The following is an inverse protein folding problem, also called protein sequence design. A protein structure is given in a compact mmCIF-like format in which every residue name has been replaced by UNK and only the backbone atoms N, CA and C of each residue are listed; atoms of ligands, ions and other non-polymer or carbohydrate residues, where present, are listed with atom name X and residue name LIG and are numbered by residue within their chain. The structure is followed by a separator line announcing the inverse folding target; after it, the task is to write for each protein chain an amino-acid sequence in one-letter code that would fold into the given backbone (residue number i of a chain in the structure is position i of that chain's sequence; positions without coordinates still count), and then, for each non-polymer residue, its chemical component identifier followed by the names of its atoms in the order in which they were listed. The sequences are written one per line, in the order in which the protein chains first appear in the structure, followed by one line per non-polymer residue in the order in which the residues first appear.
data_IF_027896628266
#
_entry.id   IF_027896628266
#
_cell.length_a   1.000
_cell.length_b   1.000
_cell.length_c   1.000
_cell.angle_alpha   90.00
_cell.angle_beta   90.00
_cell.angle_gamma   90.00
#
_symmetry.space_group_name_H-M   'P 1'
#
loop_
_entity.id
_entity.type
_entity.pdbx_description
1 polymer ?
#
# COMPACT_ATOMS: atom_id res chain seq x y z
N UNK A 1 -19.07 -0.82 11.84
CA UNK A 1 -19.41 -0.30 13.23
C UNK A 1 -19.92 -2.12 13.47
N UNK A 2 -20.87 -2.18 12.35
CA UNK A 2 -21.11 -3.68 12.94
C UNK A 2 -20.41 -4.88 13.19
N UNK A 3 -19.28 -4.86 12.11
CA UNK A 3 -18.23 -5.94 12.54
C UNK A 3 -17.68 -5.55 13.73
N UNK A 4 -17.66 -4.45 14.19
CA UNK A 4 -16.73 -4.17 15.42
C UNK A 4 -17.36 -4.41 16.67
N UNK A 5 -18.82 -4.31 17.15
CA UNK A 5 -19.45 -4.92 17.88
C UNK A 5 -19.54 -6.43 17.43
N UNK A 6 -20.13 -6.99 16.75
CA UNK A 6 -21.10 -7.95 16.65
C UNK A 6 -20.05 -8.88 16.03
N UNK A 7 -18.98 -8.92 15.91
CA UNK A 7 -17.98 -10.10 14.99
C UNK A 7 -16.69 -10.30 15.46
N UNK A 8 -16.14 -9.11 16.11
CA UNK A 8 -15.03 -8.83 16.93
C UNK A 8 -14.10 -9.80 17.35
N UNK A 9 -14.90 -10.00 18.50
CA UNK A 9 -14.90 -11.28 19.03
C UNK A 9 -14.80 -12.68 18.95
N UNK A 10 -16.08 -12.72 18.21
CA UNK A 10 -15.66 -14.47 17.27
C UNK A 10 -14.32 -14.50 16.04
N UNK A 11 -13.98 -13.64 15.58
CA UNK A 11 -12.73 -13.15 14.81
C UNK A 11 -11.41 -13.18 15.72
N UNK A 12 -11.25 -12.39 16.52
CA UNK A 12 -10.17 -12.55 17.61
C UNK A 12 -9.97 -13.60 18.66
N UNK A 13 -10.91 -14.72 18.72
CA UNK A 13 -10.95 -15.61 19.29
C UNK A 13 -10.23 -16.56 18.21
N UNK A 14 -10.20 -16.39 16.95
CA UNK A 14 -9.51 -17.58 16.00
C UNK A 14 -8.02 -17.04 16.36
N UNK A 15 -7.59 -16.36 16.88
CA UNK A 15 -6.05 -15.67 17.14
C UNK A 15 -5.49 -16.08 18.36
N UNK A 16 -4.58 -17.08 18.55
CA UNK A 16 -4.26 -17.66 20.08
C UNK A 16 -2.75 -17.46 20.45
N UNK A 17 -1.81 -17.48 19.47
CA UNK A 17 -0.68 -16.87 19.36
C UNK A 17 -0.19 -15.69 19.17
N UNK A 18 -0.29 -15.05 18.54
CA UNK A 18 -0.26 -13.62 17.55
C UNK A 18 -0.43 -12.22 18.49
N UNK A 19 0.64 -11.65 17.69
CA UNK A 19 0.04 -9.93 18.41
C UNK A 19 -1.04 -9.63 18.23
N UNK A 20 -2.45 -9.65 18.10
CA UNK A 20 -3.31 -9.83 17.64
C UNK A 20 -4.00 -9.36 19.09
N UNK A 21 -3.93 -10.42 19.94
CA UNK A 21 -4.21 -10.92 21.51
C UNK A 21 -3.61 -9.44 22.15
N UNK A 22 -2.28 -9.24 22.24
CA UNK A 22 -2.32 -8.17 22.71
C UNK A 22 -2.62 -6.65 22.41
N UNK A 23 -3.02 -6.52 20.92
CA UNK A 23 -3.59 -5.14 21.10
C UNK A 23 -4.80 -5.00 21.22
N UNK A 24 -5.55 -6.51 21.89
CA UNK A 24 -6.98 -6.22 22.73
C UNK A 24 -6.55 -5.78 24.36
N UNK A 25 -5.28 -5.52 24.66
CA UNK A 25 -5.13 -5.09 26.02
C UNK A 25 -5.03 -3.66 25.59
N UNK A 26 -3.84 -3.23 24.52
CA UNK A 26 -3.44 -2.23 24.43
C UNK A 26 -4.50 -0.73 23.70
N UNK A 27 -5.70 -1.58 22.96
CA UNK A 27 -6.64 -0.47 22.15
C UNK A 27 -7.72 -0.38 22.94
N UNK A 28 -7.95 -1.29 23.75
CA UNK A 28 -9.04 -1.22 24.85
C UNK A 28 -10.84 -1.55 24.12
N UNK A 29 -11.58 -1.35 24.78
CA UNK A 29 -13.32 -1.92 24.11
C UNK A 29 -13.20 -0.92 23.47
N UNK A 30 -13.11 -0.06 23.68
CA UNK A 30 -14.23 1.91 23.33
C UNK A 30 -14.22 1.47 21.20
N UNK A 31 -14.89 1.84 20.64
CA UNK A 31 -15.64 1.80 19.65
C UNK A 31 -14.38 2.08 18.45
N UNK A 32 -13.47 3.14 18.53
CA UNK A 32 -12.24 3.41 17.72
C UNK A 32 -11.16 1.85 18.00
N UNK A 33 -10.91 1.69 19.16
CA UNK A 33 -10.12 0.68 19.32
C UNK A 33 -10.89 -0.50 18.52
N UNK A 34 -11.88 -1.21 18.74
CA UNK A 34 -12.69 -2.30 18.26
C UNK A 34 -12.30 -2.06 17.14
N UNK A 35 -12.93 -0.82 16.44
CA UNK A 35 -12.49 -0.34 14.65
C UNK A 35 -11.18 -0.71 14.39
N UNK A 36 -9.87 -0.42 15.08
CA UNK A 36 -8.49 -0.50 14.38
C UNK A 36 -8.24 -1.67 14.70
N UNK A 37 -9.01 -2.74 15.74
CA UNK A 37 -8.13 -4.17 15.95
C UNK A 37 -8.80 -4.79 14.49
N UNK A 38 -9.98 -4.99 14.29
CA UNK A 38 -10.54 -5.00 12.84
C UNK A 38 -9.79 -4.42 11.46
N UNK A 39 -9.40 -3.54 11.60
CA UNK A 39 -8.58 -2.85 10.56
C UNK A 39 -7.02 -3.56 10.61
N UNK A 40 -6.46 -3.98 11.53
CA UNK A 40 -5.36 -4.45 11.74
C UNK A 40 -5.69 -6.27 11.47
N UNK A 41 -6.33 -6.78 11.92
CA UNK A 41 -6.61 -7.99 11.12
C UNK A 41 -6.92 -8.39 10.12
N UNK A 42 -7.91 -7.05 9.12
CA UNK A 42 -8.08 -6.62 8.13
C UNK A 42 -7.18 -6.68 6.92
N UNK A 43 -5.60 -6.34 7.83
CA UNK A 43 -4.46 -5.84 7.05
C UNK A 43 -3.63 -6.91 6.88
N UNK A 44 -3.45 -8.17 7.66
CA UNK A 44 -3.54 -9.45 7.74
C UNK A 44 -4.18 -10.52 6.38
N UNK A 45 -5.61 -10.13 5.86
CA UNK A 45 -5.79 -10.56 4.97
C UNK A 45 -6.20 -9.84 3.89
N UNK A 46 -5.30 -9.04 3.60
CA UNK A 46 -5.54 -8.53 2.22
C UNK A 46 -3.70 -7.38 2.03
N UNK A 47 -3.56 -6.89 2.92
CA UNK A 47 -2.54 -5.87 3.06
C UNK A 47 -1.11 -6.54 3.99
N UNK A 48 0.29 -6.94 3.50
CA UNK A 48 1.53 -7.16 4.30
C UNK A 48 1.63 -5.26 4.40
N UNK A 49 1.54 -4.93 5.53
CA UNK A 49 2.38 -3.66 6.07
C UNK A 49 3.68 -4.11 6.91
N UNK A 50 4.98 -3.56 6.74
CA UNK A 50 6.39 -4.19 6.95
C UNK A 50 6.09 -4.94 8.20
N UNK A 51 5.30 -4.03 8.86
CA UNK A 51 5.39 -4.38 10.97
C UNK A 51 4.79 -5.78 10.75
N UNK A 52 3.53 -6.04 10.13
CA UNK A 52 2.93 -7.41 9.95
C UNK A 52 3.86 -8.69 9.53
N UNK A 53 4.74 -7.93 9.10
CA UNK A 53 5.83 -9.29 8.17
C UNK A 53 6.26 -9.93 9.32
N UNK A 54 7.02 -8.68 10.36
CA UNK A 54 7.41 -9.83 11.35
C UNK A 54 6.96 -10.71 12.23
N UNK A 55 5.37 -10.85 12.38
CA UNK A 55 4.83 -12.32 12.61
C UNK A 55 4.23 -12.80 11.65
N UNK A 56 4.75 -14.17 11.19
CA UNK A 56 4.15 -15.03 10.23
C UNK A 56 3.06 -15.64 10.67
N UNK A 57 3.01 -15.76 11.74
CA UNK A 57 1.85 -16.72 12.68
C UNK A 57 0.07 -15.87 12.52
N UNK A 58 0.53 -14.48 12.74
CA UNK A 58 -0.57 -13.59 12.61
C UNK A 58 -1.30 -13.96 11.29
N UNK A 59 -0.83 -13.94 10.22
CA UNK A 59 -0.74 -14.40 9.05
C UNK A 59 -1.53 -15.74 8.39
N UNK A 60 -0.41 -16.82 9.56
CA UNK A 60 -1.41 -17.87 8.92
C UNK A 60 -3.02 -18.08 10.09
N UNK A 61 -3.05 -17.53 11.28
CA UNK A 61 -4.27 -17.49 12.05
C UNK A 61 -4.91 -16.90 10.81
N UNK A 62 -4.75 -15.43 10.44
CA UNK A 62 -5.73 -14.44 9.48
C UNK A 62 -6.15 -15.94 8.47
N UNK A 63 -5.32 -16.92 7.58
CA UNK A 63 -6.12 -17.63 6.85
C UNK A 63 -7.03 -18.89 7.38
N UNK A 64 -7.22 -18.77 8.27
CA UNK A 64 -8.21 -19.83 8.97
C UNK A 64 -9.49 -19.01 9.25
N UNK A 65 -9.37 -17.94 8.85
CA UNK A 65 -10.89 -16.96 9.22
C UNK A 65 -11.62 -17.53 8.32
N UNK A 66 -12.94 -18.39 8.56
CA UNK A 66 -13.92 -18.22 7.71
C UNK A 66 -14.35 -17.57 7.27
N UNK A 67 -14.89 -17.78 5.58
CA UNK A 67 -15.38 -17.25 4.63
C UNK A 67 -16.64 -16.05 5.02
N UNK A 68 -17.85 -16.55 6.00
CA UNK A 68 -18.85 -15.90 6.57
C UNK A 68 -18.20 -14.87 7.20
N UNK A 69 -16.95 -14.76 8.06
CA UNK A 69 -16.36 -13.72 8.68
C UNK A 69 -15.52 -12.31 7.48
N UNK A 70 -14.61 -13.42 6.99
CA UNK A 70 -13.67 -13.05 6.07
C UNK A 70 -14.47 -11.31 5.37
N UNK A 71 -15.91 -11.73 4.82
CA UNK A 71 -16.64 -10.20 4.51
C UNK A 71 -16.35 -9.19 5.30
N UNK A 72 -16.93 -9.34 6.57
CA UNK A 72 -16.61 -8.44 7.91
C UNK A 72 -15.14 -7.67 7.79
N UNK A 73 -14.40 -8.00 7.58
CA UNK A 73 -12.89 -8.38 8.35
C UNK A 73 -12.41 -7.27 6.85
N UNK A 74 -12.97 -7.35 5.61
CA UNK A 74 -12.26 -6.53 4.50
C UNK A 74 -13.43 -5.61 3.54
N UNK A 75 -14.83 -5.42 5.07
CA UNK A 75 -15.40 -4.34 4.75
C UNK A 75 -14.83 -2.70 4.64
N UNK A 76 -14.09 -2.80 5.87
CA UNK A 76 -13.63 -1.50 6.03
C UNK A 76 -11.95 -0.93 4.99
N UNK A 77 -11.60 -2.05 4.81
CA UNK A 77 -10.25 -1.56 3.97
C UNK A 77 -10.87 -1.41 2.19
N UNK A 78 -11.96 -2.02 1.80
CA UNK A 78 -12.87 -1.78 0.67
C UNK A 78 -13.42 -0.11 0.97
N UNK A 79 -13.88 0.06 2.17
CA UNK A 79 -14.53 1.28 2.08
C UNK A 79 -13.51 2.35 1.92
N UNK A 80 -12.43 2.35 2.45
CA UNK A 80 -11.56 3.23 3.16
C UNK A 80 -10.87 3.46 1.45
N UNK A 81 -10.36 2.21 0.47
CA UNK A 81 -9.94 2.53 -1.06
C UNK A 81 -11.17 3.34 -1.27
N UNK A 82 -12.29 3.24 -1.52
CA UNK A 82 -13.01 3.56 -2.51
C UNK A 82 -13.58 5.00 -2.17
N UNK A 83 -13.21 5.31 -0.73
CA UNK A 83 -12.82 6.83 -0.02
C UNK A 83 -11.65 7.61 -0.60
N UNK A 84 -10.73 6.81 -0.76
CA UNK A 84 -9.06 7.19 -1.16
C UNK A 84 -8.91 7.33 -2.97
N UNK A 85 -9.88 6.33 -3.69
CA UNK A 85 -10.23 6.26 -5.09
C UNK A 85 -11.14 8.25 -5.29
N UNK A 86 -11.91 7.91 -4.75
CA UNK A 86 -12.99 9.26 -5.20
C UNK A 86 -12.30 10.10 -4.29
N UNK A 87 -11.20 10.46 -3.35
CA UNK A 87 -10.54 11.90 -3.04
C UNK A 87 -9.78 11.91 -3.55
N UNK A 88 -9.04 11.20 -4.29
CA UNK A 88 -7.73 11.54 -5.52
C UNK A 88 -8.52 11.54 -6.29
N UNK A 89 -9.47 11.11 -7.48
CA UNK A 89 -10.25 11.80 -8.61
C UNK A 89 -10.91 13.62 -8.36
N UNK A 90 -11.43 13.22 -6.65
CA UNK A 90 -11.50 15.05 -6.51
C UNK A 90 -10.74 15.81 -6.25
N UNK A 91 -9.27 15.56 -6.15
CA UNK A 91 -8.30 16.06 -5.88
C UNK A 91 -8.04 16.94 -7.08
N UNK A 92 -7.73 15.60 -8.09
CA UNK A 92 -7.34 15.85 -9.33
C UNK A 92 -7.88 16.34 -10.33
N UNK A 93 -9.41 16.61 -9.91
CA UNK A 93 -9.94 18.01 -10.44
C UNK A 93 -10.40 19.06 -10.09
N UNK A 94 -9.83 19.18 -8.66
CA UNK A 94 -10.03 20.26 -8.35
C UNK A 94 -8.20 21.21 -8.13
N UNK A 95 -7.20 20.23 -8.70
CA UNK A 95 -5.89 20.43 -9.09
C UNK A 95 -6.07 21.07 -10.38
N UNK A 96 -6.88 20.18 -11.12
CA UNK A 96 -6.87 20.60 -12.30
C UNK A 96 -7.68 21.98 -12.88
N UNK A 97 -8.38 22.57 -12.44
CA UNK A 97 -9.37 23.63 -11.88
C UNK A 97 -8.37 24.48 -11.71
N UNK A 98 -7.74 24.73 -10.17
CA UNK A 98 -6.98 25.47 -9.42
C UNK A 98 -5.49 25.77 -10.61
N UNK A 99 -5.13 25.04 -11.44
CA UNK A 99 -4.25 25.22 -12.77
C UNK A 99 -4.29 26.08 -13.40
N UNK A 100 -5.96 25.78 -14.47
CA UNK A 100 -6.44 26.51 -15.77
C UNK A 100 -6.81 28.15 -14.95
N UNK A 101 -7.14 27.99 -13.69
CA UNK A 101 -7.44 29.32 -12.78
C UNK A 101 -5.79 30.53 -12.51
N UNK A 102 -5.25 29.69 -12.39
CA UNK A 102 -3.82 30.13 -11.67
C UNK A 102 -2.92 30.73 -12.66
N UNK A 103 -3.38 29.78 -14.05
CA UNK A 103 -2.60 30.30 -15.00
C UNK A 103 -2.92 31.22 -16.31
N UNK A 104 -4.48 31.72 -15.80
CA UNK A 104 -5.27 33.08 -16.24
C UNK A 104 -4.65 34.08 -15.53
N UNK A 105 -4.04 33.99 -14.70
CA UNK A 105 -3.52 35.51 -13.82
C UNK A 105 -1.47 35.90 -14.12
N UNK A 106 -1.57 37.00 -13.96
CA UNK A 106 -0.13 37.87 -14.34
C UNK A 106 0.80 36.65 -13.44
N UNK A 107 1.30 35.71 -13.40
CA UNK A 107 2.28 35.11 -12.41
C UNK A 107 4.16 35.57 -12.19
N UNK A 108 4.64 36.13 -11.16
CA UNK A 108 5.75 36.13 -11.40
C UNK A 108 6.94 34.88 -11.90
N UNK A 109 7.92 34.99 -11.76
CA UNK A 109 9.05 34.19 -12.46
C UNK A 109 9.19 32.92 -11.54
N UNK A 110 9.19 33.39 -10.49
CA UNK A 110 9.30 32.43 -9.39
C UNK A 110 7.75 31.55 -8.85
N UNK A 111 6.64 31.59 -9.28
CA UNK A 111 5.39 31.21 -8.95
C UNK A 111 5.49 30.00 -9.88
N UNK A 112 5.72 30.77 -11.55
CA UNK A 112 6.03 29.97 -12.82
C UNK A 112 6.69 28.56 -12.44
N UNK A 113 8.07 28.67 -12.02
CA UNK A 113 8.89 27.89 -11.69
C UNK A 113 8.22 26.52 -11.09
N UNK A 114 7.48 27.61 -9.84
CA UNK A 114 7.38 26.81 -8.74
C UNK A 114 6.21 25.74 -8.95
N UNK A 115 5.20 26.41 -9.83
CA UNK A 115 4.07 25.41 -10.62
C UNK A 115 4.60 24.65 -11.15
N UNK A 116 5.83 24.84 -12.41
CA UNK A 116 6.11 24.00 -13.11
C UNK A 116 6.90 22.32 -12.42
N UNK A 117 7.34 22.71 -11.55
CA UNK A 117 8.06 21.72 -10.66
C UNK A 117 7.09 20.82 -9.96
N UNK A 118 6.09 20.98 -9.73
CA UNK A 118 4.76 20.42 -9.32
C UNK A 118 3.98 20.00 -10.18
N UNK A 119 3.88 20.62 -11.26
CA UNK A 119 3.20 19.46 -12.58
C UNK A 119 4.33 18.34 -12.70
N UNK A 120 5.18 18.74 -12.96
CA UNK A 120 6.79 17.85 -13.25
C UNK A 120 6.73 16.93 -12.24
N UNK A 121 6.40 16.86 -11.11
CA UNK A 121 6.45 15.77 -9.82
C UNK A 121 5.30 14.61 -9.97
N UNK A 122 3.79 15.98 -10.25
CA UNK A 122 2.88 15.23 -10.54
C UNK A 122 3.12 13.76 -11.62
N UNK A 123 3.19 14.33 -13.03
CA UNK A 123 3.74 14.07 -14.32
C UNK A 123 4.33 12.51 -13.83
N UNK A 124 5.66 12.30 -13.27
CA UNK A 124 6.69 11.35 -12.79
C UNK A 124 5.73 10.40 -12.26
N UNK A 125 4.96 11.00 -10.93
CA UNK A 125 3.42 10.29 -10.19
C UNK A 125 3.15 9.29 -11.12
N UNK A 126 2.41 10.01 -11.88
CA UNK A 126 1.36 9.31 -12.91
C UNK A 126 2.50 8.09 -13.58
N UNK A 127 3.30 8.64 -14.57
CA UNK A 127 4.01 7.53 -15.25
C UNK A 127 4.28 6.54 -14.38
N UNK A 128 5.04 6.61 -13.17
CA UNK A 128 5.01 5.72 -12.10
C UNK A 128 4.00 4.82 -12.11
N UNK A 129 3.13 5.49 -11.25
CA UNK A 129 1.64 4.19 -11.14
C UNK A 129 1.15 3.21 -12.53
N UNK A 130 1.11 3.97 -13.84
CA UNK A 130 1.34 3.34 -14.93
C UNK A 130 2.01 2.05 -15.28
N UNK A 131 3.42 2.27 -14.95
CA UNK A 131 3.85 1.60 -15.45
C UNK A 131 4.18 0.24 -14.20
N UNK A 132 3.74 0.95 -13.33
CA UNK A 132 3.14 -0.30 -11.60
C UNK A 132 2.08 -1.21 -12.28
N UNK A 133 1.02 0.06 -13.07
CA UNK A 133 0.20 -0.82 -13.11
C UNK A 133 0.13 -2.19 -14.87
N UNK A 134 1.27 -1.64 -15.54
CA UNK A 134 1.49 -2.36 -16.68
C UNK A 134 2.53 -3.47 -16.15
N UNK A 135 3.25 -3.28 -15.22
CA UNK A 135 3.74 -4.69 -14.43
C UNK A 135 3.30 -5.27 -13.92
N UNK A 136 2.16 -5.07 -13.26
CA UNK A 136 1.25 -6.19 -12.27
C UNK A 136 0.28 -6.84 -13.03
N UNK A 137 0.27 -6.26 -14.53
CA UNK A 137 -0.70 -6.92 -15.51
C UNK A 137 -0.15 -8.02 -16.35
N UNK A 138 1.46 -7.62 -16.79
CA UNK A 138 2.13 -8.28 -17.86
C UNK A 138 3.39 -9.21 -17.31
N UNK A 139 3.82 -8.86 -16.21
CA UNK A 139 5.09 -9.11 -15.86
C UNK A 139 5.10 -9.86 -14.23
N UNK A 140 3.70 -9.58 -13.54
CA UNK A 140 3.67 -10.34 -12.09
C UNK A 140 4.12 -12.27 -11.95
N UNK A 141 3.51 -12.61 -12.94
CA UNK A 141 3.34 -13.93 -12.80
C UNK A 141 4.94 -14.31 -13.05
N UNK A 142 5.82 -13.97 -13.72
CA UNK A 142 7.38 -14.00 -14.21
C UNK A 142 7.62 -13.91 -13.01
N UNK A 143 7.78 -12.62 -12.11
CA UNK A 143 8.25 -12.17 -11.29
C UNK A 143 7.63 -12.97 -9.82
N UNK A 144 6.49 -13.40 -9.99
CA UNK A 144 6.50 -15.18 -8.71
C UNK A 144 6.60 -16.01 -8.70
N UNK A 145 7.19 -16.34 -9.94
CA UNK A 145 7.95 -17.92 -10.64
C UNK A 145 9.29 -17.89 -9.79
N UNK A 146 10.14 -16.98 -9.50
CA UNK A 146 11.52 -16.65 -8.67
C UNK A 146 11.03 -16.64 -7.29
N UNK A 147 9.35 -16.51 -6.96
CA UNK A 147 9.42 -15.99 -5.35
C UNK A 147 8.50 -17.52 -4.88
N UNK A 148 8.63 -18.95 -5.56
CA UNK A 148 7.70 -19.88 -4.96
C UNK A 148 7.78 -20.14 -3.49
N UNK A 149 9.34 -19.86 -3.22
CA UNK A 149 8.87 -20.61 -2.19
C UNK A 149 8.78 -19.63 -1.09
N UNK A 150 8.51 -18.13 -1.20
CA UNK A 150 7.91 -17.35 -0.22
C UNK A 150 6.85 -17.54 0.41
N UNK A 151 6.52 -17.73 1.43
CA UNK A 151 5.37 -17.89 2.34
C UNK A 151 4.47 -17.08 1.54
N UNK A 152 4.82 -15.72 1.82
CA UNK A 152 3.80 -14.31 1.91
C UNK A 152 3.60 -14.01 0.05
N UNK A 153 4.67 -14.42 -0.54
CA UNK A 153 4.08 -14.52 -2.14
C UNK A 153 2.96 -15.60 -2.27
N UNK A 154 3.22 -16.77 -2.09
CA UNK A 154 2.08 -17.66 -2.19
C UNK A 154 0.88 -17.77 -1.43
N UNK A 155 1.13 -17.11 -0.35
CA UNK A 155 -0.20 -16.62 0.32
C UNK A 155 -1.15 -15.96 -0.16
N UNK A 156 -0.57 -14.24 -1.01
CA UNK A 156 -1.00 -13.45 -1.18
C UNK A 156 -1.37 -13.88 -2.86
N UNK A 157 -1.13 -14.50 -3.25
CA UNK A 157 -1.53 -15.11 -4.89
C UNK A 157 -2.32 -16.15 -4.42
N UNK A 158 -3.07 -16.82 -3.43
CA UNK A 158 -4.32 -17.71 -2.51
C UNK A 158 -5.42 -16.39 -2.25
N UNK A 159 -5.36 -15.68 -1.92
CA UNK A 159 -5.59 -14.95 -0.92
C UNK A 159 -6.52 -13.74 -1.93
N UNK A 160 -5.60 -12.70 -2.86
CA UNK A 160 -6.00 -11.78 -3.23
C UNK A 160 -6.34 -11.92 -4.75
N UNK A 161 -6.26 -13.04 -5.21
CA UNK A 161 -7.03 -13.00 -6.79
C UNK A 161 -6.32 -12.83 -7.79
N UNK A 162 -7.02 -12.95 -8.71
CA UNK A 162 -6.19 -12.67 -10.20
C UNK A 162 -7.06 -11.44 -10.78
N UNK A 163 -7.78 -10.83 -9.89
CA UNK A 163 -8.28 -9.15 -10.27
C UNK A 163 -7.08 -8.34 -9.96
N UNK A 164 -7.14 -6.98 -11.00
CA UNK A 164 -6.29 -6.35 -10.84
C UNK A 164 -6.15 -5.14 -9.84
N UNK A 165 -6.52 -5.08 -8.44
CA UNK A 165 -6.45 -5.03 -7.42
C UNK A 165 -5.71 -6.19 -6.87
N UNK A 166 -5.73 -7.30 -6.75
CA UNK A 166 -4.97 -8.36 -6.16
C UNK A 166 -3.83 -8.34 -6.94
N UNK A 167 -3.47 -8.32 -8.23
CA UNK A 167 -2.27 -8.07 -8.89
C UNK A 167 -1.00 -7.08 -8.41
N UNK A 168 -1.82 -5.74 -8.66
CA UNK A 168 -1.12 -4.21 -8.10
C UNK A 168 -0.91 -5.05 -6.54
N UNK A 169 -1.75 -5.25 -5.31
CA UNK A 169 -1.17 -5.31 -3.97
C UNK A 169 -0.05 -6.68 -4.28
N UNK A 170 -0.17 -7.30 -5.09
CA UNK A 170 1.76 -8.28 -5.01
C UNK A 170 2.37 -7.61 -5.34
N UNK A 171 2.21 -6.68 -6.65
CA UNK A 171 3.39 -6.19 -7.12
C UNK A 171 3.69 -5.34 -6.05
N UNK A 172 3.38 -4.51 -5.35
CA UNK A 172 3.28 -3.78 -4.27
C UNK A 172 4.07 -4.59 -3.24
N UNK A 173 3.56 -6.00 -2.59
CA UNK A 173 4.65 -6.82 -2.08
C UNK A 173 5.56 -7.19 -2.31
N UNK A 174 6.10 -7.63 -3.28
CA UNK A 174 6.94 -8.27 -3.54
C UNK A 174 8.32 -6.52 -4.06
N UNK A 175 7.92 -5.37 -4.43
CA UNK A 175 8.28 -4.27 -4.98
C UNK A 175 8.77 -4.01 -3.13
N UNK A 176 8.36 -4.15 -1.86
CA UNK A 176 8.60 -3.73 -1.01
C UNK A 176 9.81 -4.63 -0.42
N UNK A 177 9.58 -6.13 -0.79
CA UNK A 177 10.44 -7.11 -0.37
C UNK A 177 11.94 -7.07 -1.16
N UNK A 178 11.70 -6.61 -2.39
CA UNK A 178 12.88 -5.99 -3.32
C UNK A 178 13.70 -5.01 -2.51
N UNK A 179 13.26 -3.81 -1.55
CA UNK A 179 13.51 -3.14 -0.78
C UNK A 179 14.07 -3.57 0.79
N UNK A 180 14.04 -4.34 1.31
CA UNK A 180 14.02 -4.79 2.35
C UNK A 180 15.57 -5.31 2.08
N UNK A 181 15.96 -5.31 4.04
CA UNK A 181 17.11 -5.78 3.88
C UNK A 181 16.95 -7.35 4.27
N UNK A 182 18.29 -8.17 4.12
CA UNK A 182 18.36 -9.88 4.19
C UNK A 182 18.38 -10.43 6.08
N UNK A 183 18.67 -9.55 6.57
CA UNK A 183 18.23 -9.67 7.52
C UNK A 183 16.90 -9.73 7.99
N UNK A 184 16.24 -8.73 7.64
CA UNK A 184 14.64 -8.62 7.82
C UNK A 184 14.00 -9.37 6.77
N UNK A 185 14.59 -10.16 6.16
CA UNK A 185 13.93 -11.45 5.23
C UNK A 185 14.02 -12.44 5.49
N UNK A 186 15.59 -12.90 6.64
CA UNK A 186 15.72 -13.93 7.13
C UNK A 186 14.84 -14.30 8.53
N UNK A 187 14.38 -12.93 9.20
CA UNK A 187 13.16 -13.33 10.05
C UNK A 187 11.94 -13.49 9.59
N UNK A 188 11.60 -12.86 8.52
CA UNK A 188 10.17 -12.56 8.39
C UNK A 188 10.18 -14.01 7.22
N UNK A 189 10.45 -14.06 6.37
CA UNK A 189 10.27 -14.54 5.01
C UNK A 189 11.86 -15.26 4.01
N UNK A 190 12.45 -16.15 5.23
CA UNK A 190 13.83 -16.65 4.94
C UNK A 190 13.71 -17.45 3.36
N UNK A 191 12.34 -18.08 2.92
CA UNK A 191 12.26 -18.59 1.43
C UNK A 191 12.58 -17.80 0.17
N UNK A 192 12.68 -16.47 0.57
CA UNK A 192 12.03 -15.34 -0.20
C UNK A 192 13.75 -14.52 -0.74
N UNK A 193 14.32 -15.01 0.04
CA UNK A 193 15.74 -14.65 -0.05
C UNK A 193 17.19 -14.95 -1.12
N UNK A 194 16.58 -16.47 -1.30
CA UNK A 194 17.59 -17.31 -2.30
C UNK A 194 16.90 -17.06 -4.04
N UNK A 195 15.32 -17.05 -4.01
CA UNK A 195 14.11 -16.32 -5.02
C UNK A 195 14.80 -14.85 -5.53
N UNK A 196 15.16 -13.62 -4.44
CA UNK A 196 15.50 -12.41 -4.97
C UNK A 196 16.71 -12.56 -5.21
N UNK A 197 18.12 -13.10 -5.06
CA UNK A 197 19.27 -14.03 -5.01
C UNK A 197 19.27 -13.73 -6.84
N UNK A 198 18.32 -14.46 -6.67
CA UNK A 198 17.84 -15.11 -8.44
C UNK A 198 17.46 -14.19 -9.21
N UNK A 199 16.77 -13.07 -9.01
CA UNK A 199 16.04 -12.45 -9.53
C UNK A 199 16.82 -11.75 -10.91
N UNK A 200 16.91 -11.45 -12.54
CA UNK A 200 17.67 -11.26 -13.15
C UNK A 200 17.27 -9.67 -12.89
N UNK A 201 18.44 -8.92 -12.84
CA UNK A 201 18.76 -7.43 -12.84
C UNK A 201 17.33 -6.31 -13.45
N UNK A 202 16.86 -6.49 -14.91
CA UNK A 202 16.34 -6.17 -15.98
C UNK A 202 14.69 -6.32 -14.67
N UNK A 203 14.71 -7.10 -14.19
CA UNK A 203 12.97 -7.36 -13.83
C UNK A 203 13.29 -6.44 -12.02
N UNK A 204 14.31 -6.75 -11.74
CA UNK A 204 14.66 -6.63 -9.88
C UNK A 204 14.21 -4.47 -10.79
N UNK A 205 14.96 -3.89 -11.53
CA UNK A 205 14.78 -2.68 -12.14
C UNK A 205 13.09 -2.13 -12.31
N UNK A 206 12.48 -2.84 -13.24
CA UNK A 206 11.02 -3.06 -13.37
C UNK A 206 10.05 -2.69 -12.49
N UNK A 207 10.68 -3.23 -11.27
CA UNK A 207 9.60 -3.09 -10.36
C UNK A 207 10.41 -2.20 -9.68
N UNK A 208 11.39 -1.49 -9.21
CA UNK A 208 12.11 -1.16 -8.21
C UNK A 208 12.26 0.23 -8.47
N UNK A 209 12.28 0.43 -9.90
CA UNK A 209 12.56 1.98 -10.24
C UNK A 209 11.19 3.02 -10.22
N UNK A 210 9.95 2.24 -10.64
CA UNK A 210 8.87 2.76 -10.65
C UNK A 210 8.30 3.37 -9.34
N UNK A 211 8.56 2.31 -8.31
CA UNK A 211 8.35 2.20 -6.49
C UNK A 211 9.22 3.82 -6.19
N UNK A 212 10.43 3.47 -6.51
CA UNK A 212 11.28 4.76 -6.01
C UNK A 212 11.19 6.29 -6.69
N UNK A 213 10.97 6.14 -8.16
CA UNK A 213 10.06 7.56 -8.73
C UNK A 213 8.75 7.92 -7.90
N UNK A 214 7.73 7.39 -7.81
CA UNK A 214 6.95 7.29 -6.99
C UNK A 214 6.99 8.03 -5.67
N UNK A 215 7.71 7.25 -4.66
CA UNK A 215 8.25 7.97 -3.74
C UNK A 215 8.97 9.12 -3.67
N UNK A 216 9.75 9.43 -4.48
CA UNK A 216 10.66 10.88 -4.55
C UNK A 216 9.36 11.82 -4.93
N UNK A 217 8.57 11.70 -6.23
CA UNK A 217 7.57 12.19 -6.74
C UNK A 217 6.75 12.83 -5.58
N UNK A 218 6.41 12.50 -5.01
CA UNK A 218 5.40 12.13 -3.70
C UNK A 218 6.07 13.27 -2.97
N UNK A 219 7.18 12.64 -2.25
CA UNK A 219 8.00 13.77 -1.64
C UNK A 219 8.40 14.69 -1.86
N UNK A 220 8.84 14.95 -3.05
CA UNK A 220 9.44 16.12 -3.81
C UNK A 220 8.25 16.78 -4.03
N UNK A 221 6.74 16.62 -4.32
CA UNK A 221 5.36 17.20 -4.64
C UNK A 221 5.34 18.25 -2.95
N UNK A 222 5.51 16.90 -1.83
CA UNK A 222 5.32 17.54 -0.32
C UNK A 222 6.14 18.66 -0.07
N UNK A 223 7.73 18.34 -0.48
CA UNK A 223 8.37 19.43 -0.19
C UNK A 223 8.48 21.07 -0.43
N UNK A 224 7.91 20.81 -1.69
CA UNK A 224 7.76 21.84 -2.46
C UNK A 224 6.74 22.31 -2.59
N UNK A 225 5.63 22.14 -2.37
CA UNK A 225 4.36 22.56 -2.20
C UNK A 225 4.26 23.50 -0.40
N UNK A 226 4.50 22.52 0.44
CA UNK A 226 5.01 22.93 1.65
C UNK A 226 6.04 24.31 1.80
N UNK A 227 7.27 23.98 0.79
CA UNK A 227 8.00 25.27 1.22
C UNK A 227 7.17 26.74 0.44
N UNK A 228 6.66 26.43 -1.11
CA UNK A 228 6.04 27.46 -1.56
C UNK A 228 4.50 28.32 -1.11
N UNK A 229 4.07 27.19 -0.05
CA UNK A 229 2.96 27.88 0.63
C UNK A 229 3.65 28.95 2.23
N UNK A 230 5.13 28.36 2.28
CA UNK A 230 5.64 28.70 3.76
C UNK A 230 5.88 30.31 3.19
N UNK A 231 6.78 30.47 2.22
CA UNK A 231 7.10 31.88 1.30
C UNK A 231 6.37 32.13 0.27
N UNK A 232 4.82 32.37 0.85
CA UNK A 232 3.15 32.83 0.32
C UNK A 232 3.64 32.72 -1.28
N UNK A 233 4.41 32.11 -2.35
CA UNK A 233 4.28 31.66 -3.79
C UNK A 233 3.48 31.10 -3.91
N UNK A 234 2.46 30.25 -3.14
CA UNK A 234 1.14 29.58 -3.15
C UNK A 234 0.41 30.24 -2.77
N UNK A 235 -0.96 30.33 -2.76
CA UNK A 235 -1.86 30.91 -2.03
C UNK A 235 -3.07 30.16 -1.53
#
# INVERSE_FOLDING_TARGET
MFAAYFRLEQIEDLFTVSHVRFNREIKGNGLFGRMNRIRLIGALTGRSSLHLMLDPWAFMEAEMIPEGLQKWVSIPARLLRTALVIGGLLLLCHSFYWLCTTLSKPLSGLKILCIATLIACFILALLAVLVRVYVSLFKLEELESFLLDSYFVGRNRRMLGEGVYGRYSRLSHISTMLLLSDKFLSISDPGAIKGIARLPLPLQRIVTIPNRMLAYSIAGFGVIYFCATFFKLLN
#
